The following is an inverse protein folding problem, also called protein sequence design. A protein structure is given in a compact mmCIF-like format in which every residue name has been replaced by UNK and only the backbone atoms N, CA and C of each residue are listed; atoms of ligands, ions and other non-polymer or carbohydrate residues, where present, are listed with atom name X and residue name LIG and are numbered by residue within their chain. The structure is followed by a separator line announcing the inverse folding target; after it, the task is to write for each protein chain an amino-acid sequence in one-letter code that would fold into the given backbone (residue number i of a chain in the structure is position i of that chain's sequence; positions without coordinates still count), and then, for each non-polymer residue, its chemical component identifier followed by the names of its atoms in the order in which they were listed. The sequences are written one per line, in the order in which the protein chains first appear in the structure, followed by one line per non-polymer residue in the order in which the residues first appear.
data_IF_958917860759
#
_entry.id   IF_958917860759
#
_cell.length_a   1.000
_cell.length_b   1.000
_cell.length_c   1.000
_cell.angle_alpha   90.00
_cell.angle_beta   90.00
_cell.angle_gamma   90.00
#
_symmetry.space_group_name_H-M   'P 1'
#
loop_
_entity.id
_entity.type
_entity.pdbx_description
1 polymer ?
#
# COMPACT_ATOMS: atom_id res chain seq x y z
N UNK A 1 22.10 -9.56 -0.05
CA UNK A 1 21.36 -9.06 -1.60
C UNK A 1 21.57 -7.83 -1.20
N UNK A 2 21.76 -7.27 -2.12
CA UNK A 2 21.76 -6.18 -2.90
C UNK A 2 20.35 -5.54 -2.51
N UNK A 3 19.87 -4.21 -2.41
CA UNK A 3 18.83 -3.17 -2.72
C UNK A 3 18.07 -3.54 -3.84
N UNK A 4 18.82 -3.50 -5.14
CA UNK A 4 18.15 -3.42 -6.52
C UNK A 4 17.71 -5.04 -6.65
N UNK A 5 18.21 -5.91 -6.28
CA UNK A 5 17.69 -7.34 -6.31
C UNK A 5 16.35 -7.73 -5.48
N UNK A 6 16.80 -7.23 -4.37
CA UNK A 6 15.41 -7.22 -3.36
C UNK A 6 14.36 -6.77 -3.77
N UNK A 7 14.39 -5.11 -4.50
CA UNK A 7 13.36 -4.85 -5.21
C UNK A 7 12.85 -5.22 -6.66
N UNK A 8 13.38 -6.02 -7.13
CA UNK A 8 13.00 -6.67 -8.49
C UNK A 8 12.10 -7.78 -7.91
N UNK A 9 12.92 -9.11 -6.85
CA UNK A 9 11.90 -9.66 -6.29
C UNK A 9 10.59 -9.08 -6.17
N UNK A 10 10.52 -8.30 -5.48
CA UNK A 10 9.04 -7.62 -4.35
C UNK A 10 8.67 -7.13 -6.32
N UNK A 11 8.95 -6.57 -7.33
CA UNK A 11 8.21 -5.89 -8.15
C UNK A 11 7.83 -7.59 -9.66
N UNK A 12 8.30 -8.40 -8.58
CA UNK A 12 7.84 -9.81 -9.69
C UNK A 12 7.09 -9.97 -8.91
N UNK A 13 6.78 -10.09 -7.53
CA UNK A 13 5.61 -11.04 -6.52
C UNK A 13 4.05 -9.76 -6.79
N UNK A 14 3.27 -11.02 -6.36
CA UNK A 14 1.67 -10.42 -6.06
C UNK A 14 1.86 -9.22 -5.17
N UNK A 15 1.72 -7.87 -5.33
CA UNK A 15 1.63 -6.66 -4.33
C UNK A 15 0.55 -6.19 -4.84
N UNK A 16 -0.61 -5.10 -3.82
CA UNK A 16 -1.03 -4.66 -3.79
C UNK A 16 -0.84 -3.28 -3.48
N UNK A 17 -0.80 -2.28 -3.75
CA UNK A 17 -0.52 -0.94 -3.12
C UNK A 17 -1.76 0.05 -3.01
N UNK A 18 -2.17 0.69 -2.09
CA UNK A 18 -3.13 1.15 -1.69
C UNK A 18 -2.72 2.44 -1.42
N UNK A 19 -2.76 3.53 -1.67
CA UNK A 19 -3.16 4.78 -1.43
C UNK A 19 -4.30 5.39 -0.18
N UNK A 20 -3.77 5.71 0.68
CA UNK A 20 -5.13 6.32 1.52
C UNK A 20 -5.72 7.68 1.47
N UNK A 21 -5.63 8.41 2.68
CA UNK A 21 -5.19 9.40 2.69
C UNK A 21 -3.80 9.66 2.87
N UNK A 22 -2.72 9.47 1.69
CA UNK A 22 -1.84 9.78 1.24
C UNK A 22 -1.19 11.10 1.20
N UNK A 23 0.04 11.63 1.42
CA UNK A 23 0.85 12.65 0.20
C UNK A 23 1.85 11.91 -0.58
N UNK A 24 1.36 10.72 -0.96
CA UNK A 24 1.83 10.01 -2.17
C UNK A 24 3.75 10.14 -1.95
N UNK A 25 4.22 10.49 -0.65
CA UNK A 25 5.38 10.62 -0.36
C UNK A 25 6.23 9.14 -0.19
N UNK A 26 5.84 8.09 0.44
CA UNK A 26 6.25 6.70 0.13
C UNK A 26 6.50 6.15 -1.24
N UNK A 27 5.11 6.48 -1.81
CA UNK A 27 4.90 5.85 -3.48
C UNK A 27 6.18 6.80 -4.15
N UNK A 28 6.61 7.75 -3.62
CA UNK A 28 7.57 9.06 -4.81
C UNK A 28 9.04 8.32 -4.44
N UNK A 29 8.86 7.46 -3.14
CA UNK A 29 10.12 7.38 -2.28
C UNK A 29 10.94 6.23 -2.91
N UNK A 30 9.91 5.04 -3.19
CA UNK A 30 10.27 3.99 -3.56
C UNK A 30 10.69 4.33 -5.27
N UNK A 31 10.17 5.15 -6.08
CA UNK A 31 10.49 5.16 -7.06
C UNK A 31 11.56 6.07 -7.54
N UNK A 32 11.73 6.92 -6.26
CA UNK A 32 13.16 6.91 -6.67
C UNK A 32 14.31 6.31 -6.65
N UNK A 33 14.08 5.11 -6.33
CA UNK A 33 15.12 3.93 -5.89
C UNK A 33 16.75 3.78 -7.13
N UNK A 34 16.34 4.49 -8.62
CA UNK A 34 17.34 4.49 -9.24
C UNK A 34 17.10 3.28 -9.90
N UNK A 35 16.78 2.01 -9.37
CA UNK A 35 17.14 0.38 -9.79
C UNK A 35 16.47 0.12 -11.12
N UNK A 36 17.34 -0.37 -12.20
CA UNK A 36 16.46 -0.59 -13.93
C UNK A 36 15.03 -1.23 -13.32
N UNK A 37 15.07 -2.48 -12.74
CA UNK A 37 13.98 -3.42 -12.11
C UNK A 37 12.35 -2.38 -12.22
N UNK A 38 12.57 -0.73 -12.10
CA UNK A 38 11.31 -0.13 -11.98
C UNK A 38 10.69 0.02 -13.16
N UNK A 39 11.40 -0.21 -14.22
CA UNK A 39 10.73 -0.35 -15.62
C UNK A 39 9.89 -1.28 -15.58
N UNK A 40 10.05 -2.40 -15.13
CA UNK A 40 8.74 -3.27 -15.19
C UNK A 40 7.66 -3.48 -14.51
N UNK A 41 7.60 -1.86 -13.47
CA UNK A 41 6.56 -1.93 -13.02
C UNK A 41 5.63 -1.16 -13.73
N UNK A 42 5.92 -0.77 -15.12
CA UNK A 42 5.04 0.37 -15.86
C UNK A 42 4.06 -0.38 -16.85
N UNK A 43 4.71 -1.82 -17.11
CA UNK A 43 3.67 -2.59 -17.87
C UNK A 43 2.75 -3.36 -17.15
N UNK A 44 1.73 -3.30 -18.05
CA UNK A 44 0.18 -4.01 -17.26
C UNK A 44 0.42 -5.03 -16.72
N UNK A 45 1.52 -5.99 -17.21
CA UNK A 45 1.32 -7.18 -16.39
C UNK A 45 2.13 -7.23 -15.30
N UNK A 46 2.23 -6.04 -14.94
CA UNK A 46 3.30 -6.57 -13.78
C UNK A 46 2.21 -7.03 -12.69
N UNK A 47 2.52 -7.87 -11.62
CA UNK A 47 2.35 -8.48 -10.46
C UNK A 47 1.96 -7.29 -9.23
N UNK A 48 2.69 -6.61 -9.42
CA UNK A 48 2.86 -5.09 -8.56
C UNK A 48 2.20 -4.27 -9.07
N UNK A 49 0.92 -3.47 -7.92
CA UNK A 49 -0.28 -2.73 -8.46
C UNK A 49 0.00 -1.85 -7.66
N UNK A 50 0.09 -0.92 -7.78
CA UNK A 50 0.13 0.60 -7.38
C UNK A 50 -0.92 1.19 -8.07
N UNK A 51 -2.21 1.37 -6.75
CA UNK A 51 -3.76 2.06 -6.74
C UNK A 51 -3.98 3.27 -5.93
N UNK A 52 -4.18 4.60 -6.76
CA UNK A 52 -3.96 5.79 -5.95
C UNK A 52 -5.49 6.19 -6.31
N UNK A 53 -5.85 6.80 -5.13
CA UNK A 53 -7.49 7.45 -4.60
C UNK A 53 -7.95 8.01 -5.96
N UNK A 54 -6.67 8.77 -6.75
CA UNK A 54 -6.88 9.80 -7.95
C UNK A 54 -7.28 9.29 -9.06
N UNK A 55 -7.60 7.93 -9.27
CA UNK A 55 -7.86 7.13 -10.55
C UNK A 55 -9.18 6.87 -10.42
N UNK A 56 -10.28 7.97 -9.94
CA UNK A 56 -11.65 8.18 -10.05
C UNK A 56 -12.07 8.72 -11.92
N UNK A 57 -11.58 7.98 -12.74
CA UNK A 57 -11.37 7.98 -14.32
C UNK A 57 -12.01 6.89 -14.16
N UNK A 58 -12.43 6.77 -15.54
CA UNK A 58 -12.72 5.37 -16.31
C UNK A 58 -12.15 3.99 -16.55
N UNK A 59 -10.83 4.41 -16.81
CA UNK A 59 -9.83 3.50 -16.38
C UNK A 59 -9.45 3.08 -15.21
N UNK A 60 -9.59 3.91 -14.05
CA UNK A 60 -9.42 3.81 -13.04
C UNK A 60 -10.34 2.59 -12.26
N UNK A 61 -11.57 2.87 -12.48
CA UNK A 61 -12.37 1.81 -12.45
C UNK A 61 -12.37 0.91 -12.73
N UNK A 62 -11.97 0.06 -13.89
CA UNK A 62 -11.62 -1.29 -14.50
C UNK A 62 -10.41 -1.52 -13.66
N UNK A 63 -9.18 -0.69 -13.67
CA UNK A 63 -7.99 -1.09 -12.97
C UNK A 63 -8.51 -1.34 -11.22
N UNK A 64 -9.28 -0.98 -10.73
CA UNK A 64 -10.37 -1.17 -9.52
C UNK A 64 -10.50 -2.32 -9.41
N UNK A 65 -11.54 -3.07 -10.46
CA UNK A 65 -12.28 -4.18 -10.27
C UNK A 65 -10.78 -5.29 -10.61
N UNK A 66 -9.57 -5.23 -11.35
CA UNK A 66 -8.75 -5.86 -11.19
C UNK A 66 -8.14 -5.91 -10.16
N UNK A 67 -7.90 -4.82 -9.07
CA UNK A 67 -7.70 -4.63 -7.89
C UNK A 67 -8.07 -5.74 -6.93
N UNK A 68 -9.80 -5.40 -7.16
CA UNK A 68 -10.37 -6.31 -5.98
C UNK A 68 -10.86 -7.65 -6.40
N UNK A 69 -10.28 -8.20 -7.50
CA UNK A 69 -10.37 -9.57 -8.32
C UNK A 69 -8.98 -9.97 -7.62
N UNK A 70 -7.67 -9.38 -7.07
CA UNK A 70 -7.03 -9.84 -6.52
C UNK A 70 -6.73 -11.28 -5.26
N UNK A 71 -6.17 -12.72 -5.23
CA UNK A 71 -5.99 -13.26 -4.41
C UNK A 71 -4.61 -13.22 -4.11
N UNK A 72 -4.26 -13.75 -3.04
CA UNK A 72 -2.86 -14.48 -2.61
C UNK A 72 -2.16 -13.07 -3.02
N UNK A 73 -2.29 -12.23 -2.30
CA UNK A 73 -0.89 -10.99 -2.18
C UNK A 73 -0.47 -10.27 -0.88
N UNK A 74 0.43 -9.82 -1.27
CA UNK A 74 0.61 -8.90 -0.17
C UNK A 74 -0.09 -7.85 -0.45
N UNK A 75 -0.82 -6.79 0.27
CA UNK A 75 -1.57 -6.11 0.88
C UNK A 75 -0.62 -4.56 1.38
N UNK A 76 -0.10 -3.77 0.92
CA UNK A 76 0.78 -2.64 1.35
C UNK A 76 -0.30 -1.52 1.10
N UNK A 77 -0.56 -0.67 2.59
CA UNK A 77 -1.09 0.47 3.02
C UNK A 77 -0.15 2.02 2.90
N UNK A 78 -0.67 2.94 2.23
CA UNK A 78 -0.10 4.12 2.33
C UNK A 78 -0.68 5.12 3.10
N UNK A 79 -0.91 5.89 3.57
CA UNK A 79 -1.78 6.89 3.94
C UNK A 79 -2.58 6.67 5.34
N UNK A 80 -3.41 7.75 6.09
CA UNK A 80 -3.95 7.47 7.33
C UNK A 80 -5.24 6.96 6.79
N UNK A 81 -6.17 6.18 7.78
CA UNK A 81 -7.56 5.87 7.60
C UNK A 81 -8.34 7.02 8.76
N UNK A 82 -9.56 7.53 7.91
CA UNK A 82 -10.17 8.36 8.12
C UNK A 82 -11.26 7.62 9.07
N UNK A 83 -11.80 8.59 9.83
CA UNK A 83 -12.91 8.03 10.93
C UNK A 83 -14.22 8.06 10.52
N UNK A 84 -14.06 9.38 9.83
CA UNK A 84 -15.46 9.48 8.67
C UNK A 84 -15.18 8.87 7.33
N UNK A 85 -15.65 7.96 7.01
CA UNK A 85 -15.51 7.30 5.83
C UNK A 85 -15.80 8.40 4.47
N UNK A 86 -16.82 9.31 4.87
CA UNK A 86 -16.92 10.18 3.81
C UNK A 86 -15.97 11.25 2.86
N UNK A 87 -14.85 11.26 4.26
CA UNK A 87 -13.92 11.70 3.60
C UNK A 87 -12.74 11.28 2.35
N UNK A 88 -13.27 10.07 1.91
CA UNK A 88 -12.08 9.18 1.50
C UNK A 88 -13.13 8.39 0.59
N UNK A 89 -13.15 8.45 -1.05
CA UNK A 89 -13.91 7.62 -1.81
C UNK A 89 -12.78 6.88 -3.26
N UNK A 90 -13.14 5.77 -3.51
CA UNK A 90 -12.81 5.47 -4.70
C UNK A 90 -13.93 5.19 -5.79
N UNK A 91 -13.88 5.90 -6.32
CA UNK A 91 -15.79 5.34 -7.22
C UNK A 91 -16.45 5.46 -6.76
N UNK A 92 -17.34 4.16 -6.16
CA UNK A 92 -18.52 4.51 -5.36
C UNK A 92 -18.34 3.57 -3.99
N UNK A 93 -17.12 3.54 -3.60
CA UNK A 93 -16.39 2.75 -2.41
C UNK A 93 -15.98 4.10 -1.72
N UNK A 94 -16.30 3.56 -0.10
CA UNK A 94 -15.30 4.28 0.53
C UNK A 94 -13.59 3.57 0.83
N UNK A 95 -12.46 4.76 0.96
CA UNK A 95 -11.57 4.04 1.44
C UNK A 95 -11.57 2.87 2.56
N UNK A 96 -11.90 3.03 3.70
CA UNK A 96 -12.22 1.91 4.27
C UNK A 96 -12.52 0.85 4.10
N UNK A 97 -13.86 0.87 3.08
CA UNK A 97 -14.45 -0.40 2.04
C UNK A 97 -13.94 -1.03 1.63
N UNK A 98 -12.69 -0.51 0.62
CA UNK A 98 -11.68 -1.06 0.20
C UNK A 98 -10.58 -1.17 0.77
N UNK A 99 -10.33 -1.15 1.68
CA UNK A 99 -9.16 -1.76 2.53
C UNK A 99 -9.91 -2.73 3.73
N UNK A 100 -11.14 -2.66 3.90
CA UNK A 100 -11.72 -3.90 4.54
C UNK A 100 -11.19 -5.05 3.19
N UNK A 101 -12.51 -5.38 2.17
CA UNK A 101 -12.23 -5.75 1.33
C UNK A 101 -10.87 -6.48 1.36
N UNK A 102 -9.74 -5.60 0.91
CA UNK A 102 -8.68 -6.09 0.20
C UNK A 102 -7.70 -6.72 1.38
N UNK A 103 -7.84 -6.39 2.66
CA UNK A 103 -7.54 -6.76 4.03
C UNK A 103 -7.64 -8.47 4.04
N UNK A 104 -9.08 -8.84 3.78
CA UNK A 104 -9.38 -10.04 3.78
C UNK A 104 -8.80 -11.05 3.31
N UNK A 105 -8.34 -10.71 2.18
CA UNK A 105 -8.04 -11.82 0.96
C UNK A 105 -6.65 -11.80 0.92
N UNK A 106 -5.66 -10.23 1.78
CA UNK A 106 -4.15 -10.19 1.83
C UNK A 106 -3.29 -11.39 2.54
N UNK A 107 -2.29 -12.02 2.58
CA UNK A 107 -1.39 -12.62 3.28
C UNK A 107 -0.93 -12.10 4.30
N UNK A 108 -0.89 -11.38 4.03
CA UNK A 108 -0.21 -10.13 5.05
C UNK A 108 -0.37 -8.34 4.53
N UNK A 109 -0.78 -7.63 5.74
CA UNK A 109 -0.57 -6.40 5.40
C UNK A 109 0.74 -5.67 5.95
N UNK A 110 0.88 -4.69 5.28
CA UNK A 110 1.86 -3.48 5.85
C UNK A 110 1.25 -2.45 5.62
N UNK A 111 1.58 -1.37 6.80
CA UNK A 111 1.40 -0.36 6.85
C UNK A 111 2.83 0.65 6.82
N UNK A 112 3.12 1.68 5.67
CA UNK A 112 3.92 2.49 5.35
C UNK A 112 3.88 4.03 5.74
N UNK A 113 4.85 4.65 6.37
CA UNK A 113 4.48 5.99 6.46
C UNK A 113 3.78 5.94 8.38
N UNK A 114 4.48 7.02 8.61
CA UNK A 114 3.64 7.83 9.68
C UNK A 114 2.01 7.58 10.01
N UNK A 115 1.69 8.02 8.39
CA UNK A 115 -0.15 8.35 8.41
C UNK A 115 -0.60 7.26 8.56
N UNK A 116 0.00 5.64 8.22
CA UNK A 116 -0.31 4.52 8.09
C UNK A 116 0.24 3.80 9.20
N UNK A 117 0.94 4.09 10.16
CA UNK A 117 1.09 3.42 11.41
C UNK A 117 0.08 3.93 12.48
N UNK A 118 0.35 5.27 12.94
CA UNK A 118 -0.54 5.79 13.59
C UNK A 118 -1.47 7.13 13.30
N UNK A 119 -1.38 7.57 12.31
CA UNK A 119 -2.49 8.06 11.79
C UNK A 119 -1.59 9.99 11.35
N UNK A 120 -0.34 9.90 11.47
CA UNK A 120 0.83 10.81 11.02
C UNK A 120 0.22 11.90 11.33
N UNK A 121 0.72 13.24 10.55
CA UNK A 121 0.44 14.55 10.88
C UNK A 121 -1.11 14.87 11.02
N UNK A 122 -2.06 14.21 10.41
CA UNK A 122 -3.71 14.17 10.69
C UNK A 122 -4.17 12.96 11.86
N UNK A 123 -3.73 13.09 12.66
CA UNK A 123 -4.30 12.42 13.84
C UNK A 123 -4.74 13.09 14.98
N UNK A 124 -4.37 14.49 14.89
CA UNK A 124 -5.47 14.83 15.91
C UNK A 124 -6.81 15.24 15.05
N UNK A 125 -6.98 15.32 14.12
CA UNK A 125 -8.26 15.35 13.41
C UNK A 125 -9.25 14.15 13.42
N UNK A 126 -8.81 13.02 13.98
CA UNK A 126 -9.31 11.78 14.50
C UNK A 126 -8.77 10.70 13.21
N UNK A 127 -7.63 10.97 12.74
CA UNK A 127 -7.42 9.64 11.59
C UNK A 127 -6.16 8.74 12.45
N UNK A 128 -6.92 7.36 12.14
CA UNK A 128 -6.41 6.42 12.30
C UNK A 128 -5.35 5.85 11.62
N UNK A 129 -4.36 4.91 12.19
CA UNK A 129 -3.31 4.00 11.30
C UNK A 129 -4.02 2.58 11.40
N UNK A 130 -3.58 1.74 10.40
CA UNK A 130 -4.47 0.72 10.01
C UNK A 130 -4.14 -0.73 10.80
N UNK A 131 -3.55 -1.03 11.26
CA UNK A 131 -3.26 -1.43 12.87
C UNK A 131 -4.71 -1.35 13.50
N UNK A 132 -5.13 -0.28 13.95
CA UNK A 132 -6.42 -0.06 14.83
C UNK A 132 -6.99 0.41 14.22
N UNK A 133 -7.59 0.78 12.62
CA UNK A 133 -8.77 0.37 12.09
C UNK A 133 -8.42 -1.06 12.17
N UNK A 134 -8.26 -2.13 11.46
CA UNK A 134 -8.33 -3.14 11.66
C UNK A 134 -8.57 -4.53 12.55
N UNK A 135 -8.01 -3.69 13.63
CA UNK A 135 -8.11 -4.65 14.46
C UNK A 135 -7.08 -6.09 14.76
N UNK A 136 -6.35 -6.39 13.84
CA UNK A 136 -6.04 -6.96 13.85
C UNK A 136 -3.95 -7.34 13.33
N UNK A 137 -2.84 -7.70 13.34
CA UNK A 137 -1.83 -8.00 13.07
C UNK A 137 -1.58 -7.07 11.60
N UNK A 138 -0.48 -6.47 11.25
CA UNK A 138 -0.02 -5.25 10.81
C UNK A 138 1.68 -5.17 10.69
N UNK A 139 2.43 -5.40 9.75
CA UNK A 139 3.24 -5.15 10.00
C UNK A 139 3.57 -2.96 9.77
N UNK A 140 4.78 -2.66 10.46
CA UNK A 140 5.00 -1.27 10.30
C UNK A 140 6.01 -0.84 9.91
N UNK A 141 6.19 0.23 9.09
CA UNK A 141 7.40 0.62 8.65
C UNK A 141 7.01 2.44 8.71
N UNK A 142 7.24 3.08 9.95
CA UNK A 142 6.99 4.34 10.26
C UNK A 142 7.97 4.82 9.69
N UNK A 143 7.53 6.57 9.39
CA UNK A 143 8.23 7.47 8.79
C UNK A 143 7.68 8.50 8.21
N UNK A 144 8.36 9.21 7.12
CA UNK A 144 7.76 10.75 6.63
C UNK A 144 8.15 11.64 5.01
N UNK A 145 8.92 10.80 4.61
CA UNK A 145 8.45 9.36 4.20
C UNK A 145 9.22 8.35 4.79
N UNK A 146 8.24 6.94 5.22
CA UNK A 146 9.73 5.62 5.57
C UNK A 146 10.82 5.17 4.53
N UNK A 147 11.75 5.29 4.96
CA UNK A 147 12.64 4.65 3.89
C UNK A 147 12.27 3.31 3.11
N UNK A 148 12.58 3.53 1.86
CA UNK A 148 12.88 3.26 1.00
C UNK A 148 13.46 1.37 0.89
N UNK A 149 14.80 1.65 1.78
CA UNK A 149 14.63 0.29 2.27
C UNK A 149 14.45 -0.60 2.32
N UNK A 150 13.94 0.54 4.08
CA UNK A 150 12.82 -0.17 4.84
C UNK A 150 11.80 -1.09 4.80
N UNK A 151 10.87 -0.13 3.41
CA UNK A 151 10.05 -0.07 3.10
C UNK A 151 9.90 -1.75 1.95
N UNK A 152 10.78 -1.84 1.04
CA UNK A 152 11.29 -2.54 0.51
C UNK A 152 11.56 -4.02 1.18
N UNK A 153 12.62 -4.40 2.09
CA UNK A 153 12.86 -5.36 3.20
C UNK A 153 11.16 -5.27 4.06
N UNK A 154 10.67 -4.87 4.37
CA UNK A 154 9.27 -5.34 5.30
C UNK A 154 8.46 -6.26 4.17
N UNK A 155 8.67 -5.97 2.72
CA UNK A 155 7.48 -6.40 1.72
C UNK A 155 8.24 -7.77 1.42
N UNK A 156 9.62 -7.51 1.35
CA UNK A 156 10.29 -9.21 1.36
C UNK A 156 10.05 -10.16 2.20
N UNK A 157 10.30 -9.68 3.53
CA UNK A 157 9.97 -10.73 4.72
C UNK A 157 8.21 -10.59 4.90
N UNK A 158 7.62 -9.96 4.49
CA UNK A 158 6.09 -11.11 4.39
C UNK A 158 5.98 -11.57 3.38
N UNK A 159 6.65 -11.44 2.32
CA UNK A 159 6.43 -12.86 1.31
C UNK A 159 7.83 -13.84 1.49
N UNK A 160 8.60 -13.35 2.48
CA UNK A 160 9.34 -14.76 3.51
C UNK A 160 8.31 -15.98 4.15
N UNK A 161 7.13 -15.54 4.59
CA UNK A 161 6.76 -15.78 5.57
C UNK A 161 6.78 -15.16 7.45
N UNK A 162 7.50 -14.27 7.14
CA UNK A 162 8.03 -13.77 8.94
C UNK A 162 6.59 -13.28 9.44
N UNK A 163 7.13 -12.58 10.80
CA UNK A 163 5.26 -12.50 11.51
C UNK A 163 5.80 -11.10 11.74
N UNK A 164 4.28 -10.40 11.75
CA UNK A 164 4.02 -8.90 12.06
C UNK A 164 4.22 -8.82 13.68
#
# INVERSE_FOLDING_TARGET
MDYCEVLEKVLKSNVVWIEAQSCSGESVSILKSGCKALDEMFFQSSPFKIFSLMCAEKSGLEYLKDVLSQEDFILVIEGAIPKDERLCYVGDMTCNELIMRLSQKAKAIIAVGSCAVNGGIIRELGYMGVREFLGKPVYEVPGCPASDKMMIAMIYQALAGGKP
#
